data_IF_435398283473
#
_entry.id   IF_435398283473
#
_cell.length_a   1.000
_cell.length_b   1.000
_cell.length_c   1.000
_cell.angle_alpha   90.00
_cell.angle_beta   90.00
_cell.angle_gamma   90.00
#
_symmetry.space_group_name_H-M   'P 1'
#
loop_
_entity.id
_entity.type
_entity.pdbx_description
1 polymer ?
#
# COMPACT_ATOMS: atom_id res chain seq x y z
N UNK A 1 -13.24 -9.26 -46.87
CA UNK A 1 -12.22 -7.63 -46.32
C UNK A 1 -12.57 -7.08 -45.26
N UNK A 2 -11.81 -7.70 -44.31
CA UNK A 2 -10.35 -7.46 -43.45
C UNK A 2 -9.92 -6.05 -43.84
N UNK A 3 -10.94 -4.83 -43.76
CA UNK A 3 -10.37 -4.15 -43.78
C UNK A 3 -9.64 -3.56 -41.92
N UNK A 4 -10.16 -3.78 -41.26
CA UNK A 4 -9.57 -3.45 -39.72
C UNK A 4 -8.46 -4.48 -39.64
N UNK A 5 -8.47 -5.65 -40.00
CA UNK A 5 -6.89 -6.52 -39.75
C UNK A 5 -5.81 -5.80 -40.49
N UNK A 6 -5.99 -5.32 -41.77
CA UNK A 6 -5.46 -4.36 -42.39
C UNK A 6 -4.42 -3.08 -41.87
N UNK A 7 -6.04 -2.44 -41.06
CA UNK A 7 -5.27 -1.09 -40.22
C UNK A 7 -4.44 -1.50 -38.40
N UNK A 8 -5.13 -2.46 -38.12
CA UNK A 8 -4.44 -3.20 -36.91
C UNK A 8 -3.01 -3.50 -37.11
N UNK A 9 -2.83 -4.25 -38.61
CA UNK A 9 -1.02 -4.59 -38.94
C UNK A 9 -0.72 -3.43 -39.46
N UNK A 10 -0.90 -2.68 -40.00
CA UNK A 10 -0.43 -1.32 -40.24
C UNK A 10 -0.03 -0.28 -39.05
N UNK A 11 -0.98 -0.06 -37.78
CA UNK A 11 -0.41 0.39 -36.58
C UNK A 11 0.47 0.02 -36.05
N UNK A 12 0.54 -1.94 -36.00
CA UNK A 12 1.70 -2.75 -34.97
C UNK A 12 2.94 -2.25 -35.75
N UNK A 13 2.87 -1.68 -36.89
CA UNK A 13 4.49 -1.42 -37.91
C UNK A 13 4.89 0.02 -37.45
N UNK A 14 4.05 0.62 -37.43
CA UNK A 14 4.37 2.13 -37.19
C UNK A 14 4.87 1.96 -35.73
N UNK A 15 4.28 1.51 -34.48
CA UNK A 15 4.51 1.51 -33.35
C UNK A 15 5.86 0.58 -33.41
N UNK A 16 5.99 -0.61 -34.03
CA UNK A 16 7.46 -1.10 -33.91
C UNK A 16 8.55 -0.80 -34.49
N UNK A 17 8.51 0.57 -35.37
CA UNK A 17 9.50 1.31 -36.12
C UNK A 17 9.99 1.92 -35.43
N UNK A 18 8.60 3.06 -34.55
CA UNK A 18 9.46 4.12 -33.49
C UNK A 18 9.89 3.75 -32.40
N UNK A 19 9.79 2.50 -32.18
CA UNK A 19 10.44 1.96 -31.13
C UNK A 19 11.94 0.88 -31.06
N UNK A 20 11.73 0.61 -32.05
CA UNK A 20 12.80 0.24 -32.96
C UNK A 20 14.26 0.87 -32.51
N UNK A 21 14.34 2.63 -32.17
CA UNK A 21 15.36 3.26 -32.02
C UNK A 21 15.45 3.34 -30.56
N UNK A 22 15.17 2.91 -29.92
CA UNK A 22 14.69 3.40 -28.43
C UNK A 22 15.93 2.50 -27.90
N UNK A 23 16.16 2.37 -25.93
CA UNK A 23 16.16 1.27 -25.08
C UNK A 23 15.45 0.78 -24.81
N UNK A 24 15.78 -0.14 -23.82
CA UNK A 24 14.61 -1.49 -23.50
C UNK A 24 13.94 -0.73 -22.58
N UNK A 25 14.37 0.35 -21.56
CA UNK A 25 13.96 1.25 -20.36
C UNK A 25 13.04 1.82 -21.59
N UNK A 26 13.82 2.82 -21.78
CA UNK A 26 13.13 3.75 -22.83
C UNK A 26 11.65 3.27 -23.73
N UNK A 27 11.81 2.20 -24.42
CA UNK A 27 10.64 1.52 -24.79
C UNK A 27 9.59 0.80 -23.55
N UNK A 28 9.51 0.45 -22.75
CA UNK A 28 8.88 0.01 -21.16
C UNK A 28 8.41 1.34 -20.85
N UNK A 29 8.74 2.65 -20.56
CA UNK A 29 8.26 3.70 -20.15
C UNK A 29 7.18 3.97 -21.47
N UNK A 30 7.68 3.92 -22.67
CA UNK A 30 6.66 4.28 -24.48
C UNK A 30 5.59 3.91 -23.71
N UNK A 31 5.35 2.64 -23.78
CA UNK A 31 4.66 1.49 -23.70
C UNK A 31 3.55 1.82 -22.61
N UNK A 32 3.86 2.00 -21.36
CA UNK A 32 3.28 2.53 -20.24
C UNK A 32 2.58 3.74 -20.57
N UNK A 33 3.13 4.53 -20.87
CA UNK A 33 2.30 5.89 -20.77
C UNK A 33 1.21 5.67 -22.34
N UNK A 34 1.19 5.26 -23.18
CA UNK A 34 -0.10 4.62 -24.50
C UNK A 34 -0.59 4.31 -23.34
N UNK A 35 -0.58 2.91 -22.65
CA UNK A 35 -1.77 2.38 -21.99
C UNK A 35 -2.23 3.32 -20.89
N UNK A 36 -1.43 3.83 -20.12
CA UNK A 36 -2.45 4.62 -19.62
C UNK A 36 -3.03 5.49 -20.51
N UNK A 37 -2.82 6.67 -21.27
CA UNK A 37 -3.21 7.44 -22.19
C UNK A 37 -4.53 6.69 -22.96
N UNK A 38 -4.68 5.74 -23.64
CA UNK A 38 -5.58 4.81 -23.98
C UNK A 38 -6.49 3.81 -23.23
N UNK A 39 -6.19 3.67 -21.53
CA UNK A 39 -6.96 2.98 -20.65
C UNK A 39 -6.73 1.70 -21.36
N UNK A 40 -5.71 1.65 -21.31
CA UNK A 40 -5.26 -0.12 -21.95
C UNK A 40 -4.66 -0.87 -20.49
N UNK A 41 -5.25 -1.74 -19.56
CA UNK A 41 -4.75 -2.60 -19.32
C UNK A 41 -3.89 -3.64 -19.55
N UNK A 42 -2.40 -3.02 -18.97
CA UNK A 42 -1.63 -4.01 -19.16
C UNK A 42 -0.91 -5.09 -18.48
N UNK A 43 -1.98 -6.23 -17.98
CA UNK A 43 -1.51 -7.35 -17.07
C UNK A 43 0.45 -7.60 -17.36
N UNK A 44 0.85 -7.67 -16.15
CA UNK A 44 2.48 -7.83 -16.26
C UNK A 44 2.65 -9.41 -16.47
N UNK A 45 3.38 -9.88 -17.05
CA UNK A 45 3.68 -11.32 -17.38
C UNK A 45 4.61 -12.10 -16.44
N UNK A 46 4.00 -12.49 -15.92
CA UNK A 46 5.02 -13.03 -14.47
C UNK A 46 6.18 -13.65 -15.15
N UNK A 47 7.64 -12.61 -14.47
CA UNK A 47 8.66 -12.59 -14.99
C UNK A 47 9.51 -14.41 -14.03
N UNK A 48 9.77 -14.94 -14.77
CA UNK A 48 10.82 -16.34 -13.95
C UNK A 48 11.92 -16.03 -13.47
N UNK A 49 12.36 -16.20 -12.33
CA UNK A 49 13.13 -15.92 -11.58
C UNK A 49 14.43 -16.59 -11.52
N UNK A 50 15.78 -16.89 -11.99
CA UNK A 50 16.47 -17.38 -11.73
C UNK A 50 17.09 -16.87 -10.42
N UNK A 51 17.79 -17.13 -10.18
CA UNK A 51 18.45 -16.65 -8.53
C UNK A 51 19.98 -16.55 -8.89
N UNK A 52 20.39 -15.47 -8.97
CA UNK A 52 21.82 -14.62 -8.86
C UNK A 52 22.03 -13.28 -8.18
N UNK A 53 22.29 -13.33 -7.31
CA UNK A 53 22.86 -11.55 -7.00
C UNK A 53 22.63 -10.66 -7.35
N UNK A 54 21.64 -9.86 -6.29
CA UNK A 54 22.06 -8.02 -6.03
C UNK A 54 21.04 -7.12 -6.58
N UNK A 55 20.61 -6.61 -5.59
CA UNK A 55 20.51 -5.17 -4.76
C UNK A 55 18.79 -4.59 -5.54
N UNK A 56 18.27 -4.20 -4.86
CA UNK A 56 17.43 -3.11 -4.95
C UNK A 56 16.14 -3.24 -5.28
N UNK A 57 15.09 -3.26 -4.91
CA UNK A 57 13.82 -2.20 -5.56
C UNK A 57 13.12 -2.94 -6.15
N UNK A 58 12.01 -3.53 -5.26
CA UNK A 58 10.76 -4.49 -6.18
C UNK A 58 9.46 -4.69 -4.95
N UNK A 59 8.97 -3.69 -5.57
CA UNK A 59 7.23 -3.51 -5.22
C UNK A 59 6.59 -4.46 -6.29
N UNK A 60 6.04 -5.47 -5.59
CA UNK A 60 4.97 -6.60 -6.66
C UNK A 60 4.31 -6.98 -5.22
N UNK A 61 2.74 -6.65 -5.55
CA UNK A 61 1.59 -7.59 -5.59
C UNK A 61 1.27 -8.46 -5.31
N UNK A 62 0.13 -8.50 -4.35
CA UNK A 62 -0.88 -9.79 -4.54
C UNK A 62 -2.55 -8.91 -4.73
N UNK A 63 -2.86 -9.07 -5.87
CA UNK A 63 -4.25 -10.46 -6.37
C UNK A 63 -4.66 -10.36 -5.60
N UNK A 64 -5.76 -9.99 -6.35
CA UNK A 64 -7.47 -10.08 -5.89
C UNK A 64 -8.61 -11.18 -5.76
N UNK A 65 -8.09 -12.29 -5.93
CA UNK A 65 -9.21 -12.99 -5.56
C UNK A 65 -10.75 -13.01 -5.02
N UNK A 66 -11.84 -12.93 -6.12
CA UNK A 66 -13.36 -12.17 -5.88
C UNK A 66 -13.83 -12.86 -5.14
N UNK A 67 -14.37 -11.94 -4.38
CA UNK A 67 -15.46 -12.21 -3.61
C UNK A 67 -17.02 -11.06 -3.49
N UNK A 68 -17.72 -11.43 -4.22
CA UNK A 68 -19.17 -10.87 -4.56
C UNK A 68 -19.66 -10.47 -3.04
N UNK A 69 -20.23 -9.68 -2.82
CA UNK A 69 -21.06 -9.01 -1.92
C UNK A 69 -21.32 -7.66 -1.34
N UNK A 70 -22.69 -7.61 -1.46
CA UNK A 70 -23.26 -5.99 -1.09
C UNK A 70 -22.94 -5.75 0.85
N UNK A 71 -22.06 -5.07 0.95
CA UNK A 71 -21.58 -4.29 2.68
C UNK A 71 -21.57 -3.03 2.47
N UNK A 72 -22.72 -2.12 2.18
CA UNK A 72 -22.86 -1.08 2.95
C UNK A 72 -21.66 0.00 3.45
N UNK A 73 -21.96 1.47 2.66
CA UNK A 73 -21.83 2.46 3.64
C UNK A 73 -19.96 2.61 4.25
N UNK A 74 -19.65 3.92 3.63
CA UNK A 74 -18.55 4.74 3.98
C UNK A 74 -17.18 4.02 4.92
N UNK A 75 -16.33 3.82 4.09
CA UNK A 75 -15.41 3.07 3.93
C UNK A 75 -14.77 3.80 2.31
N UNK A 76 -14.45 5.01 2.63
CA UNK A 76 -13.54 5.23 0.93
C UNK A 76 -12.35 4.15 0.48
N UNK A 77 -12.52 4.04 -0.56
CA UNK A 77 -11.46 2.71 -1.25
C UNK A 77 -10.24 3.55 -1.60
N UNK A 78 -9.73 3.50 0.28
CA UNK A 78 -8.35 4.19 -0.19
C UNK A 78 -7.17 3.10 -0.87
N UNK A 79 -7.00 3.65 -2.15
CA UNK A 79 -5.81 3.10 -3.04
C UNK A 79 -4.91 3.27 -2.31
N UNK A 80 -4.07 3.83 -1.63
CA UNK A 80 -2.92 4.53 -0.88
C UNK A 80 -2.64 4.96 0.38
N UNK A 81 -2.47 4.71 1.14
CA UNK A 81 -1.74 4.89 2.28
C UNK A 81 -1.77 6.54 2.65
N UNK A 82 -1.46 7.12 1.91
CA UNK A 82 -1.41 8.57 1.68
C UNK A 82 -2.57 9.43 2.06
N UNK A 83 -3.74 8.77 1.00
CA UNK A 83 -4.63 9.25 0.88
C UNK A 83 -5.55 9.00 2.60
N UNK A 84 -5.56 7.91 3.24
CA UNK A 84 -6.29 7.29 4.24
C UNK A 84 -5.81 8.36 5.45
N UNK A 85 -3.90 8.44 5.05
CA UNK A 85 -3.26 9.67 6.29
C UNK A 85 -3.96 11.24 6.20
N UNK A 86 -3.89 11.63 4.84
CA UNK A 86 -4.23 13.01 4.72
C UNK A 86 -5.71 13.39 4.89
N UNK A 87 -6.70 12.19 4.86
CA UNK A 87 -8.09 12.13 4.96
C UNK A 87 -8.54 12.30 6.59
N UNK A 88 -7.35 11.57 7.55
CA UNK A 88 -7.65 11.31 8.95
C UNK A 88 -7.18 12.64 9.62
N UNK A 89 -6.27 13.44 9.25
CA UNK A 89 -5.91 14.62 9.56
C UNK A 89 -4.61 14.57 11.06
N UNK A 90 -4.26 13.44 10.80
CA UNK A 90 -3.49 13.31 11.78
C UNK A 90 -2.23 13.90 11.87
N UNK A 91 -1.62 15.00 12.77
CA UNK A 91 -0.85 15.20 13.04
C UNK A 91 0.54 15.37 13.87
N UNK A 92 -0.39 14.09 14.85
CA UNK A 92 0.54 14.02 15.93
C UNK A 92 1.14 12.42 15.92
N UNK A 93 2.33 11.96 15.99
CA UNK A 93 2.61 10.55 15.72
C UNK A 93 2.16 9.91 16.74
N UNK A 94 1.34 9.80 17.65
CA UNK A 94 0.76 9.12 18.15
C UNK A 94 -0.42 8.31 16.87
N UNK A 95 -1.22 9.53 16.70
CA UNK A 95 -2.44 9.74 15.88
C UNK A 95 -1.96 8.81 14.37
N UNK A 96 -0.50 8.73 13.64
CA UNK A 96 -0.26 8.36 12.35
C UNK A 96 0.17 7.49 12.72
N UNK A 97 0.49 6.84 13.99
CA UNK A 97 0.65 4.95 13.84
C UNK A 97 -0.46 4.57 14.18
N UNK A 98 -1.86 5.46 14.69
CA UNK A 98 -2.79 4.61 14.73
C UNK A 98 -3.82 4.63 13.24
N UNK A 99 -3.26 5.64 12.43
CA UNK A 99 -3.76 5.32 11.16
C UNK A 99 -3.07 4.75 10.60
N UNK A 100 -1.81 4.35 10.37
CA UNK A 100 -1.09 3.29 9.80
C UNK A 100 -0.93 1.73 10.75
N UNK A 101 -1.97 1.36 11.41
CA UNK A 101 -2.45 0.96 12.31
C UNK A 101 -3.49 0.17 12.01
N UNK A 102 -4.69 1.10 11.32
CA UNK A 102 -6.01 0.86 10.55
C UNK A 102 -5.81 0.22 9.24
N UNK A 103 -4.76 1.04 8.61
CA UNK A 103 -4.48 0.69 6.88
C UNK A 103 -3.63 -0.87 7.23
N UNK A 104 -3.22 -1.35 7.94
CA UNK A 104 -2.37 -2.51 7.67
C UNK A 104 -3.70 -3.83 8.49
N UNK A 105 -4.46 -2.87 9.69
CA UNK A 105 -5.17 -4.45 10.15
C UNK A 105 -6.66 -4.50 9.20
N UNK A 106 -6.86 -3.11 9.03
CA UNK A 106 -8.29 -3.32 8.14
C UNK A 106 -8.46 -3.40 6.50
N UNK A 107 -7.73 -1.99 6.08
CA UNK A 107 -7.14 -2.29 4.52
C UNK A 107 -6.06 -3.66 3.92
N UNK A 108 -4.53 -3.89 4.59
CA UNK A 108 -4.47 -5.28 3.73
C UNK A 108 -5.06 -6.31 4.89
N UNK A 109 -5.59 -6.29 5.64
CA UNK A 109 -6.23 -7.74 6.38
C UNK A 109 -5.65 -8.51 7.12
N UNK A 110 -4.38 -7.74 7.82
CA UNK A 110 -3.39 -8.42 8.95
C UNK A 110 -3.78 -8.89 10.40
N UNK A 111 -3.80 -9.68 11.06
CA UNK A 111 -4.47 -9.81 11.96
C UNK A 111 -3.72 -9.02 12.99
N UNK A 112 -2.76 -9.18 12.92
CA UNK A 112 -1.19 -8.66 14.12
C UNK A 112 -0.09 -7.84 12.91
N UNK A 113 0.25 -7.07 13.30
CA UNK A 113 1.45 -5.94 12.68
C UNK A 113 2.83 -5.58 13.76
N UNK A 114 3.50 -5.37 13.26
CA UNK A 114 5.14 -4.80 13.74
C UNK A 114 4.86 -3.41 14.17
N UNK A 115 5.61 -2.67 14.58
CA UNK A 115 5.88 -1.48 15.12
C UNK A 115 6.91 -0.74 13.83
N UNK A 116 7.82 -1.71 13.60
CA UNK A 116 8.58 -1.22 12.28
C UNK A 116 7.86 -1.35 10.94
N UNK A 117 6.48 -1.60 10.67
CA UNK A 117 6.43 -1.70 9.51
C UNK A 117 5.26 -0.58 9.46
N UNK A 118 4.73 -0.09 10.55
CA UNK A 118 3.97 1.05 10.48
C UNK A 118 5.17 2.62 10.34
N UNK A 119 5.93 2.44 10.85
CA UNK A 119 7.01 3.31 11.14
C UNK A 119 7.63 3.46 9.48
N UNK A 120 7.37 2.52 8.98
CA UNK A 120 8.27 2.23 6.79
C UNK A 120 6.75 3.41 6.30
N UNK A 121 5.77 2.92 6.55
CA UNK A 121 4.24 3.80 6.19
C UNK A 121 4.63 5.14 6.70
N UNK A 122 4.78 5.25 7.50
CA UNK A 122 4.99 6.91 8.02
C UNK A 122 6.08 7.41 7.36
N UNK A 123 7.46 7.06 7.18
CA UNK A 123 8.50 7.29 6.54
C UNK A 123 8.90 7.84 5.22
N UNK A 124 7.93 6.98 4.64
CA UNK A 124 7.63 6.68 3.20
C UNK A 124 6.73 8.26 2.86
N UNK A 125 5.99 8.53 3.71
CA UNK A 125 5.27 9.74 4.16
C UNK A 125 6.03 11.80 4.59
N UNK A 126 7.44 10.83 5.01
CA UNK A 126 8.21 12.00 5.62
C UNK A 126 7.48 12.50 6.81
N UNK A 127 6.82 11.44 7.98
CA UNK A 127 6.24 11.55 9.11
C UNK A 127 6.73 10.41 9.73
N UNK A 128 8.16 10.27 9.81
CA UNK A 128 8.93 9.05 10.43
C UNK A 128 9.09 9.10 12.07
N UNK A 129 8.55 8.29 12.45
CA UNK A 129 8.72 8.36 14.12
C UNK A 129 9.83 8.11 14.44
N UNK A 130 10.71 8.65 15.91
CA UNK A 130 11.46 8.28 16.28
C UNK A 130 11.26 7.70 17.97
N UNK A 131 11.71 6.20 18.06
CA UNK A 131 11.17 5.90 19.34
C UNK A 131 9.69 5.33 19.43
N UNK A 132 9.22 4.54 17.81
CA UNK A 132 8.02 3.82 17.82
C UNK A 132 8.00 3.01 19.23
N UNK A 133 8.58 2.44 19.84
CA UNK A 133 7.72 1.54 21.03
C UNK A 133 7.36 2.36 22.11
N UNK A 134 7.83 3.66 22.08
CA UNK A 134 7.01 4.71 23.17
C UNK A 134 5.49 4.71 22.80
N UNK A 135 5.43 5.11 21.54
CA UNK A 135 4.12 5.85 20.96
C UNK A 135 3.29 4.59 21.10
N UNK A 136 3.77 3.79 20.88
CA UNK A 136 2.34 2.18 21.06
C UNK A 136 2.48 1.63 22.64
N UNK A 137 3.87 2.26 23.61
CA UNK A 137 3.41 2.43 24.87
C UNK A 137 1.90 3.45 25.30
N UNK A 138 2.00 4.75 24.53
CA UNK A 138 1.29 5.39 24.64
C UNK A 138 -0.08 5.21 24.61
N UNK A 139 -0.27 4.61 23.07
CA UNK A 139 -1.85 3.99 22.42
C UNK A 139 -2.12 2.62 23.65
N UNK A 140 -1.35 1.88 24.07
CA UNK A 140 -1.85 0.88 24.62
C UNK A 140 -2.19 1.52 26.14
N UNK A 141 -1.61 2.69 26.55
CA UNK A 141 -1.96 3.27 27.99
C UNK A 141 -3.37 3.78 28.45
N UNK A 142 -3.96 4.54 26.71
CA UNK A 142 -5.27 5.26 26.73
C UNK A 142 -5.96 4.26 27.08
N UNK A 143 -7.61 4.30 27.80
CA UNK A 143 -8.53 4.05 27.92
C UNK A 143 -10.03 4.45 27.12
N UNK A 144 -10.18 3.70 26.43
CA UNK A 144 -10.14 2.46 25.90
C UNK A 144 -9.21 2.35 25.65
N UNK A 145 -8.23 1.05 25.50
CA UNK A 145 -6.97 0.44 24.87
C UNK A 145 -7.12 0.78 23.22
N UNK A 146 -6.05 1.54 22.51
CA UNK A 146 -6.52 1.63 21.40
C UNK A 146 -5.76 0.63 20.46
N UNK A 147 -4.90 0.18 21.05
CA UNK A 147 -3.71 -1.37 20.69
C UNK A 147 -3.43 -2.11 21.55
N UNK A 148 -3.28 -3.40 21.60
CA UNK A 148 -2.91 -4.53 22.14
C UNK A 148 -1.90 -4.83 22.13
N UNK A 149 -0.77 -5.10 22.43
CA UNK A 149 0.51 -5.64 22.47
C UNK A 149 0.03 -7.41 22.59
N UNK A 150 0.42 -8.13 21.76
CA UNK A 150 0.15 -9.85 21.90
C UNK A 150 1.18 -10.83 21.89
N UNK A 151 2.33 -10.06 21.70
CA UNK A 151 3.63 -11.05 21.58
C UNK A 151 5.02 -10.43 21.57
N UNK A 152 5.42 -10.81 22.75
CA UNK A 152 6.88 -10.02 22.60
C UNK A 152 7.95 -11.19 22.31
N UNK A 153 8.61 -11.09 21.20
CA UNK A 153 10.06 -12.17 21.10
C UNK A 153 11.34 -12.23 21.60
N UNK A 154 11.48 -12.50 22.56
CA UNK A 154 12.30 -12.54 23.66
C UNK A 154 12.41 -11.41 24.53
N UNK A 155 13.68 -11.58 25.67
CA UNK A 155 13.51 -10.51 27.06
C UNK A 155 14.09 -9.27 26.78
N UNK A 156 14.59 -8.95 25.98
CA UNK A 156 15.73 -7.76 25.20
C UNK A 156 14.40 -6.53 25.06
N UNK A 157 15.04 -5.03 24.98
CA UNK A 157 14.49 -3.88 24.72
C UNK A 157 14.01 -3.95 23.74
N UNK A 158 15.55 -4.89 22.24
CA UNK A 158 15.11 -4.79 21.03
C UNK A 158 14.18 -5.73 20.25
N UNK A 159 13.29 -6.49 21.37
CA UNK A 159 13.11 -7.84 21.03
C UNK A 159 11.72 -7.23 20.28
N UNK A 160 11.10 -8.02 19.35
CA UNK A 160 10.31 -7.52 18.02
C UNK A 160 9.11 -8.06 18.85
N UNK A 161 8.09 -7.20 18.85
CA UNK A 161 6.39 -6.71 19.28
C UNK A 161 5.68 -6.90 18.25
N UNK A 162 4.50 -7.67 18.18
CA UNK A 162 3.80 -7.47 17.66
C UNK A 162 2.59 -6.98 18.18
N UNK A 163 1.23 -6.91 17.64
CA UNK A 163 0.70 -5.47 18.33
C UNK A 163 -0.90 -5.94 17.39
N UNK A 164 -1.91 -5.63 17.61
CA UNK A 164 -3.03 -5.47 17.18
C UNK A 164 -3.67 -4.16 17.33
N UNK A 165 -4.49 -3.69 16.49
CA UNK A 165 -5.62 -2.62 16.83
C UNK A 165 -7.15 -3.47 17.33
N UNK A 166 -7.48 -2.29 18.45
CA UNK A 166 -8.69 -3.20 19.06
C UNK A 166 -9.87 -2.19 18.20
N UNK A 167 -11.08 -2.45 18.77
CA UNK A 167 -12.42 -2.16 17.97
C UNK A 167 -12.24 -0.39 18.49
N UNK A 168 -11.83 -0.24 19.97
CA UNK A 168 -11.92 1.28 20.19
C UNK A 168 -10.89 2.18 19.29
N UNK A 169 -9.67 1.63 19.05
CA UNK A 169 -8.76 1.90 17.97
C UNK A 169 -9.62 2.20 16.85
N UNK A 170 -9.94 1.34 16.14
CA UNK A 170 -10.78 1.41 14.23
C UNK A 170 -11.62 2.81 14.88
N UNK A 171 -12.56 2.80 15.50
CA UNK A 171 -13.68 3.79 15.82
C UNK A 171 -12.83 5.15 16.42
N UNK A 172 -12.01 5.16 16.57
CA UNK A 172 -11.10 6.10 16.80
C UNK A 172 -10.24 6.74 15.30
N UNK A 173 -10.17 6.12 14.34
CA UNK A 173 -9.19 6.39 13.15
C UNK A 173 -10.39 6.50 12.53
N UNK A 174 -11.69 5.69 12.33
CA UNK A 174 -12.99 6.43 11.65
C UNK A 174 -13.53 7.51 12.33
N UNK A 175 -13.18 8.05 13.21
CA UNK A 175 -13.74 9.55 13.81
C UNK A 175 -13.03 10.69 13.54
N UNK A 176 -11.76 10.04 13.27
CA UNK A 176 -10.56 11.10 12.42
C UNK A 176 -11.16 11.26 11.38
N UNK A 177 -11.15 10.48 10.85
CA UNK A 177 -11.38 10.49 8.79
C UNK A 177 -12.62 11.31 8.71
N UNK A 178 -13.77 10.93 9.53
CA UNK A 178 -15.05 11.48 9.47
C UNK A 178 -14.99 13.46 10.07
N UNK A 179 -13.68 13.70 11.07
CA UNK A 179 -13.56 14.95 11.48
C UNK A 179 -12.56 15.84 10.48
N UNK A 180 -11.97 15.11 9.40
CA UNK A 180 -10.69 15.35 8.90
C UNK A 180 -11.29 15.94 7.17
N UNK A 181 -12.19 14.78 6.76
CA UNK A 181 -13.00 15.24 5.43
C UNK A 181 -13.79 16.53 6.13
#
# INVERSE_FOLDING_TARGET
MDEEADLEIEAMGKVSKALGGLDEDARGRVIRWVAERYSVALDQAPKKTSPTGGSSGGDEETDEDEIDEEIDDKAGNWEHFAELYDASGASTHPEGMLVAAYWVQVLKGQSSFGSLELNKLLKDLGHGVTGTAKVMSTLIAKKPALILQLKKSGKSQQARKTYRLTDAGKKSVEQMIANGA
#
